data_IF_634629124663
#
_entry.id   IF_634629124663
#
_cell.length_a   1.000
_cell.length_b   1.000
_cell.length_c   1.000
_cell.angle_alpha   90.00
_cell.angle_beta   90.00
_cell.angle_gamma   90.00
#
_symmetry.space_group_name_H-M   'P 1'
#
loop_
_entity.id
_entity.type
_entity.pdbx_description
1 polymer ?
#
# COMPACT_ATOMS: atom_id res chain seq x y z
N UNK A 1 0.05 10.70 -18.06
CA UNK A 1 -0.36 10.31 -16.55
C UNK A 1 -1.68 10.74 -16.17
N UNK A 2 -1.83 9.93 -14.86
CA UNK A 2 -3.74 10.27 -14.35
C UNK A 2 -3.68 11.55 -14.42
N UNK A 3 -3.39 12.54 -14.11
CA UNK A 3 -3.59 13.77 -14.25
C UNK A 3 -3.53 14.31 -15.43
N UNK A 4 -3.31 13.80 -16.81
CA UNK A 4 -3.05 13.95 -17.97
C UNK A 4 -4.75 14.40 -18.30
N UNK A 5 -5.76 15.35 -19.00
CA UNK A 5 -6.93 15.94 -19.07
C UNK A 5 -7.32 14.36 -19.99
N UNK A 6 -6.56 14.29 -21.24
CA UNK A 6 -7.03 13.13 -22.31
C UNK A 6 -6.48 11.58 -21.28
N UNK A 7 -6.59 11.32 -20.48
CA UNK A 7 -5.96 10.29 -19.68
C UNK A 7 -7.42 9.53 -19.24
N UNK A 8 -7.07 8.20 -18.77
CA UNK A 8 -8.56 7.52 -18.99
C UNK A 8 -8.04 5.73 -18.41
N UNK A 9 -8.42 5.07 -17.27
CA UNK A 9 -8.24 3.62 -16.87
C UNK A 9 -7.21 2.89 -17.89
N UNK A 10 -8.01 2.86 -18.66
CA UNK A 10 -8.54 1.86 -19.58
C UNK A 10 -7.06 2.14 -20.45
N UNK A 11 -5.98 3.55 -20.62
CA UNK A 11 -4.97 3.90 -21.03
C UNK A 11 -3.98 3.53 -20.26
N UNK A 12 -3.99 3.25 -18.94
CA UNK A 12 -2.73 2.88 -18.14
C UNK A 12 -1.97 2.11 -18.32
N UNK A 13 -0.65 1.83 -18.24
CA UNK A 13 0.20 0.83 -18.45
C UNK A 13 -0.03 -0.64 -17.42
N UNK A 14 -0.54 -1.59 -17.75
CA UNK A 14 -0.57 -2.55 -16.88
C UNK A 14 0.70 -3.91 -16.82
N UNK A 15 1.24 -3.77 -15.33
CA UNK A 15 2.58 -4.86 -15.49
C UNK A 15 1.37 -5.98 -14.99
N UNK A 16 1.80 -7.18 -15.25
CA UNK A 16 1.60 -8.64 -14.75
C UNK A 16 2.95 -9.44 -14.87
N UNK A 17 3.38 -10.22 -14.18
CA UNK A 17 4.27 -10.98 -13.74
C UNK A 17 4.25 -12.32 -13.56
N UNK A 18 3.98 -13.22 -14.83
CA UNK A 18 3.73 -14.74 -14.23
C UNK A 18 4.56 -15.55 -14.54
N UNK A 19 5.26 -15.69 -13.50
CA UNK A 19 6.04 -16.41 -13.01
C UNK A 19 6.35 -17.48 -11.83
N UNK A 20 7.02 -18.66 -11.67
CA UNK A 20 7.95 -19.45 -10.52
C UNK A 20 8.27 -18.57 -9.56
N UNK A 21 8.76 -19.11 -8.76
CA UNK A 21 9.17 -18.02 -7.53
C UNK A 21 10.75 -18.27 -8.63
N UNK A 22 11.40 -16.58 -8.17
CA UNK A 22 12.65 -16.65 -9.27
C UNK A 22 13.45 -15.82 -8.24
N UNK A 23 13.16 -15.62 -6.71
CA UNK A 23 14.29 -15.11 -5.78
C UNK A 23 14.25 -16.19 -4.53
N UNK A 24 15.32 -16.48 -4.03
CA UNK A 24 15.68 -17.24 -2.57
C UNK A 24 16.53 -16.85 -1.64
N UNK A 25 16.25 -15.03 -1.64
CA UNK A 25 16.89 -14.36 -0.62
C UNK A 25 16.14 -14.25 0.15
N UNK A 26 16.62 -14.16 2.11
CA UNK A 26 15.57 -14.56 2.61
C UNK A 26 14.62 -15.27 3.11
N UNK A 27 13.98 -15.93 1.66
CA UNK A 27 12.83 -16.89 1.90
C UNK A 27 12.60 -16.57 0.30
N UNK A 28 12.06 -18.22 -0.10
CA UNK A 28 11.69 -18.35 -1.33
C UNK A 28 10.39 -18.01 -1.77
N UNK A 29 10.47 -17.08 -2.98
CA UNK A 29 9.90 -15.78 -3.47
C UNK A 29 9.78 -15.65 -4.79
N UNK A 30 8.62 -15.20 -5.78
CA UNK A 30 8.29 -14.09 -6.88
C UNK A 30 8.75 -12.48 -6.76
N UNK A 31 9.27 -12.28 -7.60
CA UNK A 31 9.49 -10.68 -7.85
C UNK A 31 9.23 -10.41 -9.41
N UNK A 32 8.37 -9.24 -9.31
CA UNK A 32 8.24 -8.56 -10.37
C UNK A 32 9.37 -7.55 -10.40
N UNK A 33 9.46 -6.44 -10.36
CA UNK A 33 10.89 -5.63 -10.11
C UNK A 33 11.75 -5.86 -8.79
N UNK A 34 13.09 -5.92 -9.26
CA UNK A 34 13.93 -5.55 -8.26
C UNK A 34 14.44 -4.57 -8.38
N UNK A 35 14.46 -3.57 -7.23
CA UNK A 35 15.45 -2.13 -7.17
C UNK A 35 16.93 -2.42 -6.62
N UNK A 36 17.75 -2.94 -7.55
CA UNK A 36 18.61 -2.99 -7.76
C UNK A 36 19.80 -1.74 -7.35
N UNK A 37 19.39 -0.83 -7.63
CA UNK A 37 20.30 1.14 -7.42
C UNK A 37 19.15 1.91 -6.79
N UNK A 38 20.04 3.33 -6.44
CA UNK A 38 19.55 4.08 -5.90
C UNK A 38 18.35 5.15 -7.08
N UNK A 39 17.70 6.09 -6.12
CA UNK A 39 16.70 6.98 -7.10
C UNK A 39 15.85 6.20 -8.43
N UNK A 40 15.30 5.05 -8.12
CA UNK A 40 13.71 4.66 -8.98
C UNK A 40 12.79 5.02 -8.76
N UNK A 41 12.03 5.40 -9.38
CA UNK A 41 10.72 5.86 -9.89
C UNK A 41 9.41 4.83 -10.08
N UNK A 42 8.96 4.60 -9.99
CA UNK A 42 7.52 4.08 -10.53
C UNK A 42 6.14 5.09 -10.38
N UNK A 43 5.58 5.58 -11.50
CA UNK A 43 5.03 6.00 -12.24
C UNK A 43 3.63 5.69 -13.15
N UNK A 44 2.31 5.99 -12.87
CA UNK A 44 1.15 5.71 -13.58
C UNK A 44 1.28 4.49 -13.86
N UNK A 45 2.06 3.44 -13.23
CA UNK A 45 1.80 1.82 -13.25
C UNK A 45 0.21 1.14 -12.91
N UNK A 46 -0.47 0.10 -13.21
CA UNK A 46 -1.40 -0.84 -12.85
C UNK A 46 -0.47 -1.86 -12.57
N UNK A 47 -0.30 -2.31 -11.58
CA UNK A 47 0.58 -3.80 -11.56
C UNK A 47 -0.57 -4.87 -10.70
N UNK A 48 -0.22 -5.69 -10.95
CA UNK A 48 -1.41 -6.47 -11.09
C UNK A 48 -1.10 -7.65 -10.15
N UNK A 49 -1.60 -8.95 -9.21
CA UNK A 49 -1.15 -10.28 -9.34
C UNK A 49 -0.36 -11.38 -9.89
N UNK A 50 0.09 -12.13 -9.29
CA UNK A 50 0.84 -13.60 -9.95
C UNK A 50 0.14 -14.34 -10.32
N UNK A 51 -0.96 -14.93 -10.83
CA UNK A 51 -2.41 -15.77 -11.15
C UNK A 51 -1.28 -17.61 -11.04
N UNK A 52 0.31 -17.24 -11.01
CA UNK A 52 0.67 -18.67 -11.01
C UNK A 52 0.64 -19.67 -9.67
N UNK A 53 -0.09 -20.58 -9.65
CA UNK A 53 -0.70 -21.09 -8.78
C UNK A 53 0.23 -22.36 -7.85
N UNK A 54 1.89 -21.94 -8.27
CA UNK A 54 2.92 -22.67 -7.32
C UNK A 54 3.80 -21.03 -6.37
N UNK A 55 3.56 -20.05 -7.07
CA UNK A 55 3.67 -18.50 -6.40
C UNK A 55 3.09 -18.53 -4.94
N UNK A 56 3.66 -18.89 -4.09
CA UNK A 56 3.10 -18.43 -2.24
C UNK A 56 2.93 -16.72 -2.17
N UNK A 57 4.48 -16.16 -2.36
CA UNK A 57 4.45 -15.32 -2.32
C UNK A 57 5.24 -14.29 -3.12
N UNK A 58 4.40 -13.29 -3.62
CA UNK A 58 4.57 -12.49 -4.75
C UNK A 58 4.37 -10.73 -4.98
N UNK A 59 5.94 -10.12 -4.89
CA UNK A 59 6.18 -8.67 -4.98
C UNK A 59 6.12 -8.05 -5.92
N UNK A 60 5.40 -7.11 -6.57
CA UNK A 60 5.38 -6.04 -7.63
C UNK A 60 6.42 -5.49 -7.32
N UNK A 61 6.68 -4.93 -6.24
CA UNK A 61 8.19 -4.05 -6.50
C UNK A 61 9.02 -4.57 -4.68
N UNK A 62 10.18 -4.58 -5.30
CA UNK A 62 10.83 -5.43 -4.07
C UNK A 62 12.10 -4.37 -4.28
N UNK A 63 13.08 -4.27 -2.73
CA UNK A 63 14.31 -3.28 -2.23
C UNK A 63 14.73 -4.22 -1.20
N UNK A 64 15.43 -4.99 -1.64
CA UNK A 64 15.72 -6.00 -0.74
C UNK A 64 17.28 -5.27 0.26
N UNK A 65 18.01 -4.53 -0.66
CA UNK A 65 19.17 -4.21 -0.38
C UNK A 65 18.60 -2.44 0.90
N UNK A 66 19.28 -2.94 2.04
CA UNK A 66 19.11 -1.98 3.28
C UNK A 66 20.08 -0.26 3.06
N UNK A 67 21.21 -0.48 2.16
CA UNK A 67 21.75 0.53 1.87
C UNK A 67 21.60 1.33 0.78
N UNK A 68 20.59 0.56 0.19
CA UNK A 68 19.77 1.84 -1.20
C UNK A 68 18.74 2.43 -0.69
N UNK A 69 19.07 3.52 -1.10
CA UNK A 69 17.91 4.95 -1.10
C UNK A 69 16.66 5.56 -2.26
N UNK A 70 16.22 6.43 -1.63
CA UNK A 70 15.11 6.99 -3.03
C UNK A 70 14.25 5.73 -4.24
N UNK A 71 13.33 5.11 -3.08
CA UNK A 71 11.93 4.59 -4.08
C UNK A 71 10.99 5.41 -3.99
N UNK A 72 10.98 6.17 -5.39
CA UNK A 72 9.47 7.02 -5.33
C UNK A 72 8.43 5.90 -6.07
N UNK A 73 7.04 6.00 -5.64
CA UNK A 73 5.91 5.26 -5.67
C UNK A 73 5.04 6.38 -6.37
N UNK A 74 4.42 6.42 -7.05
CA UNK A 74 3.21 7.73 -7.59
C UNK A 74 2.54 7.57 -8.37
N UNK A 75 1.27 7.81 -8.29
CA UNK A 75 -0.11 7.59 -9.02
C UNK A 75 0.13 5.99 -9.48
N UNK A 76 0.46 5.22 -8.84
CA UNK A 76 0.12 3.85 -9.40
C UNK A 76 -1.29 2.98 -8.68
N UNK A 77 -1.53 2.01 -9.59
CA UNK A 77 -2.35 0.70 -8.76
C UNK A 77 -1.68 -0.16 -8.67
N UNK A 78 -1.65 -1.17 -6.91
CA UNK A 78 -1.54 -2.03 -7.12
C UNK A 78 -3.22 -2.64 -6.63
N UNK A 79 -3.39 -3.81 -7.41
CA UNK A 79 -4.41 -4.61 -7.70
C UNK A 79 -4.00 -6.45 -7.70
N UNK A 80 -4.31 -6.86 -6.18
CA UNK A 80 -4.51 -8.33 -6.05
C UNK A 80 -5.83 -8.52 -6.47
N UNK A 81 -6.01 -9.88 -6.06
CA UNK A 81 -7.47 -10.76 -6.14
C UNK A 81 -7.27 -12.12 -5.35
N UNK A 82 -7.51 -12.09 -4.12
CA UNK A 82 -6.91 -13.13 -2.96
C UNK A 82 -6.56 -14.41 -3.51
N UNK A 83 -7.61 -15.34 -4.20
CA UNK A 83 -7.62 -16.15 -4.70
C UNK A 83 -7.37 -16.64 -6.09
N UNK A 84 -6.70 -15.74 -6.66
CA UNK A 84 -6.61 -16.23 -8.36
C UNK A 84 -5.34 -15.37 -8.62
N UNK A 85 -4.66 -14.42 -8.11
CA UNK A 85 -3.78 -13.37 -8.27
C UNK A 85 -3.62 -12.64 -6.96
N UNK A 86 -2.48 -13.29 -6.08
CA UNK A 86 -2.59 -12.33 -5.04
C UNK A 86 -1.18 -11.49 -4.81
N UNK A 87 -1.07 -10.92 -4.69
CA UNK A 87 0.13 -9.73 -4.50
C UNK A 87 0.49 -10.09 -2.69
N UNK A 88 1.52 -10.49 -2.29
CA UNK A 88 1.86 -10.98 -0.86
C UNK A 88 1.83 -9.46 -0.11
N UNK A 89 2.90 -9.03 -0.80
CA UNK A 89 3.01 -7.12 -0.71
C UNK A 89 3.21 -6.44 -2.06
N UNK A 90 2.62 -5.09 -1.97
CA UNK A 90 2.77 -4.99 -3.14
C UNK A 90 4.22 -3.58 -3.21
N UNK A 91 4.54 -3.57 -2.14
CA UNK A 91 6.05 -2.85 -2.10
C UNK A 91 6.33 -3.79 -0.69
N UNK A 92 7.32 -4.12 -1.17
CA UNK A 92 8.86 -4.97 -0.44
C UNK A 92 9.88 -3.87 0.13
N UNK A 93 10.39 -4.03 0.63
CA UNK A 93 11.44 -2.56 0.93
C UNK A 93 12.25 -2.50 2.41
N UNK A 94 13.67 -2.53 2.08
CA UNK A 94 14.17 -2.62 3.24
C UNK A 94 14.87 -1.22 2.65
N UNK A 95 15.75 -0.05 3.72
CA UNK A 95 16.55 1.18 3.41
C UNK A 95 15.96 2.47 3.42
N UNK A 96 16.30 3.44 3.36
CA UNK A 96 15.93 4.64 3.11
C UNK A 96 14.89 5.19 2.13
N UNK A 97 14.08 6.45 2.22
CA UNK A 97 13.77 7.24 1.26
C UNK A 97 12.73 6.17 0.20
N UNK A 98 11.76 5.62 1.31
CA UNK A 98 11.02 4.88 0.23
C UNK A 98 9.60 6.01 0.64
N UNK A 99 9.03 6.69 -0.80
CA UNK A 99 8.13 7.36 -0.54
C UNK A 99 6.73 7.21 -1.43
N UNK A 100 5.96 7.13 -1.29
CA UNK A 100 4.35 6.67 -1.95
C UNK A 100 3.25 8.02 -1.90
N UNK A 101 2.98 8.22 -2.86
CA UNK A 101 2.27 9.62 -2.75
C UNK A 101 1.28 8.99 -3.99
N UNK A 102 0.22 9.48 -3.69
CA UNK A 102 -1.11 9.03 -4.58
C UNK A 102 -1.11 8.00 -5.27
N UNK A 103 -1.29 6.91 -4.33
CA UNK A 103 -1.74 5.35 -4.85
C UNK A 103 -2.60 4.73 -4.48
N UNK A 104 -3.11 3.77 -5.28
CA UNK A 104 -4.61 2.97 -4.48
C UNK A 104 -3.75 1.24 -4.95
N UNK A 105 -3.86 0.74 -3.52
CA UNK A 105 -3.55 -0.62 -2.94
C UNK A 105 -5.29 -1.26 -2.90
N UNK A 106 -5.16 -2.04 -3.63
CA UNK A 106 -6.81 -3.10 -3.55
C UNK A 106 -6.77 -4.37 -3.30
N UNK A 107 -7.14 -5.30 -2.88
CA UNK A 107 -6.83 -6.67 -1.98
C UNK A 107 -5.86 -6.89 -2.30
N UNK A 108 -4.89 -6.26 -1.94
CA UNK A 108 -3.45 -6.68 -1.32
C UNK A 108 -3.32 -7.40 -0.47
N UNK A 109 -2.84 -8.72 0.15
CA UNK A 109 -2.33 -9.45 1.35
C UNK A 109 -1.80 -8.09 2.27
N UNK A 110 -0.53 -7.25 2.05
CA UNK A 110 -0.28 -5.92 2.64
C UNK A 110 -0.19 -4.90 1.28
N UNK A 111 -0.19 -4.17 1.47
CA UNK A 111 -0.09 -2.71 0.97
C UNK A 111 1.33 -2.72 0.87
N UNK A 112 1.97 -2.69 2.45
CA UNK A 112 3.69 -2.15 2.04
C UNK A 112 4.03 -3.05 3.37
N UNK A 113 4.87 -3.53 3.37
CA UNK A 113 5.90 -4.11 4.29
C UNK A 113 7.44 -3.76 4.40
N UNK A 114 7.50 -3.17 4.81
CA UNK A 114 9.01 -2.02 4.76
C UNK A 114 9.21 -2.67 6.58
N UNK A 115 10.64 -2.98 6.41
CA UNK A 115 11.29 -3.94 7.13
C UNK A 115 12.85 -2.94 8.36
N UNK A 116 13.60 -3.41 7.50
CA UNK A 116 15.20 -2.94 7.66
C UNK A 116 15.45 -1.71 7.54
N UNK A 117 16.04 -0.60 8.33
CA UNK A 117 17.06 0.36 7.93
C UNK A 117 15.98 1.48 7.14
N UNK A 118 14.79 1.60 7.60
CA UNK A 118 13.65 2.47 6.98
C UNK A 118 13.39 3.65 8.09
N UNK A 119 14.19 4.60 6.61
CA UNK A 119 14.15 6.06 7.44
C UNK A 119 14.04 7.22 6.27
N UNK A 120 13.55 8.50 6.54
CA UNK A 120 13.09 9.04 5.32
C UNK A 120 12.00 8.83 4.91
N UNK A 121 10.69 7.95 5.71
CA UNK A 121 9.76 7.37 4.75
C UNK A 121 8.24 8.00 4.81
N UNK A 122 7.81 7.91 3.66
CA UNK A 122 6.64 8.97 3.43
C UNK A 122 5.31 8.01 2.64
N UNK A 123 4.29 8.01 2.91
CA UNK A 123 2.55 7.37 2.14
C UNK A 123 2.23 8.70 2.92
N UNK A 124 1.10 9.41 1.32
CA UNK A 124 0.90 10.35 1.71
C UNK A 124 -0.44 10.26 0.01
N UNK A 125 -1.65 11.34 0.30
CA UNK A 125 -2.55 10.90 -0.74
C UNK A 125 -3.00 10.07 -1.07
N UNK A 126 -3.22 8.74 -0.32
CA UNK A 126 -3.08 7.12 -0.94
C UNK A 126 -4.17 6.52 -0.22
N UNK A 127 -4.59 5.61 -1.41
CA UNK A 127 -5.25 4.80 -0.95
C UNK A 127 -5.51 3.13 -1.05
N UNK A 128 -5.96 2.71 1.10
CA UNK A 128 -5.24 1.30 0.61
C UNK A 128 -6.67 1.03 1.20
N UNK A 129 -7.27 -0.38 0.46
CA UNK A 129 -8.46 -0.75 0.62
C UNK A 129 -8.18 -2.44 0.84
N UNK A 130 -9.04 -2.80 1.27
CA UNK A 130 -9.21 -4.60 1.21
C UNK A 130 -8.02 -5.25 1.55
N UNK A 131 -7.14 -4.58 2.34
CA UNK A 131 -5.81 -5.73 2.88
C UNK A 131 -5.74 -6.41 3.67
N UNK A 132 -5.80 -7.85 2.86
CA UNK A 132 -6.06 -8.85 3.87
C UNK A 132 -5.41 -9.72 5.13
N UNK A 133 -4.34 -9.09 5.35
CA UNK A 133 -3.29 -8.91 6.36
C UNK A 133 -3.03 -7.92 6.97
N UNK A 134 -2.32 -6.71 6.25
CA UNK A 134 -2.41 -5.61 6.95
C UNK A 134 -1.81 -4.52 5.70
N UNK A 135 -2.39 -3.57 6.23
CA UNK A 135 -2.34 -2.62 4.96
C UNK A 135 -0.80 -1.80 5.40
N UNK A 136 -0.43 -1.49 6.33
CA UNK A 136 1.09 -1.71 6.24
C UNK A 136 1.53 -2.31 7.57
N UNK A 137 2.86 -3.36 6.91
CA UNK A 137 3.48 -3.89 8.02
C UNK A 137 5.02 -3.52 7.89
N UNK A 138 5.00 -2.79 9.47
CA UNK A 138 6.50 -1.75 9.42
C UNK A 138 7.05 -2.70 10.71
N UNK A 139 8.64 -2.55 10.39
CA UNK A 139 9.37 -3.10 11.30
C UNK A 139 10.15 -2.78 12.58
N UNK A 140 11.51 -2.40 12.80
CA UNK A 140 11.86 -1.79 13.62
C UNK A 140 11.39 -0.06 13.21
N UNK A 141 10.83 0.43 14.53
CA UNK A 141 10.99 1.55 14.20
C UNK A 141 12.02 2.70 14.68
N UNK A 142 12.86 2.80 13.23
CA UNK A 142 14.03 3.89 13.90
C UNK A 142 14.04 5.61 13.64
N UNK A 143 12.98 5.53 12.93
CA UNK A 143 13.14 7.18 12.55
C UNK A 143 11.64 7.49 12.09
N UNK A 144 11.34 8.92 12.49
CA UNK A 144 10.12 9.49 12.33
C UNK A 144 9.78 9.22 10.67
N UNK A 145 8.25 9.43 10.35
CA UNK A 145 8.12 9.34 9.12
C UNK A 145 6.97 9.99 8.75
N UNK A 146 6.24 10.54 7.61
CA UNK A 146 5.21 11.12 7.01
C UNK A 146 4.01 10.25 6.78
N UNK A 147 2.85 10.57 7.37
CA UNK A 147 1.92 9.97 6.98
C UNK A 147 0.57 10.67 6.95
N UNK A 148 0.34 11.38 5.87
CA UNK A 148 -1.20 11.97 5.78
C UNK A 148 -1.97 11.88 5.08
N UNK A 149 -3.06 12.44 4.68
CA UNK A 149 -4.08 12.43 3.88
C UNK A 149 -4.56 11.25 3.27
N UNK A 150 -4.17 10.06 3.90
CA UNK A 150 -4.67 8.89 3.55
C UNK A 150 -6.07 8.13 3.74
N UNK A 151 -6.66 7.14 2.91
CA UNK A 151 -7.83 6.42 3.38
C UNK A 151 -7.59 4.78 3.74
N UNK A 152 -7.63 4.68 5.01
CA UNK A 152 -7.43 2.82 5.02
C UNK A 152 -8.19 2.42 5.39
N UNK A 153 -8.84 1.73 4.68
CA UNK A 153 -10.52 0.81 4.98
C UNK A 153 -10.57 -0.52 4.47
N UNK A 154 -11.38 -1.27 4.80
CA UNK A 154 -11.77 -2.64 5.09
C UNK A 154 -10.50 -3.81 4.80
N UNK A 155 -9.65 -3.47 6.23
CA UNK A 155 -8.30 -3.49 5.89
C UNK A 155 -8.41 -4.90 7.00
N UNK A 156 -7.83 -6.61 7.40
CA UNK A 156 -7.48 -7.04 8.43
C UNK A 156 -7.31 -5.95 9.53
N UNK A 157 -5.72 -5.27 9.13
CA UNK A 157 -5.35 -4.41 10.15
C UNK A 157 -5.24 -3.14 9.50
N UNK A 158 -5.10 -2.02 9.87
CA UNK A 158 -4.32 -1.14 9.75
C UNK A 158 -3.09 -0.80 9.77
N UNK A 159 -2.39 -1.19 10.77
CA UNK A 159 -0.78 -1.48 11.14
C UNK A 159 -0.29 -2.40 11.83
N UNK A 160 0.58 -3.73 11.52
CA UNK A 160 1.49 -4.11 12.15
C UNK A 160 2.81 -3.38 12.27
N UNK A 161 3.51 -3.82 13.64
CA UNK A 161 4.54 -3.40 14.22
C UNK A 161 5.30 -4.67 14.42
N UNK A 162 7.06 -4.84 15.11
CA UNK A 162 8.04 -5.44 15.72
C UNK A 162 6.96 -5.68 16.86
N UNK A 163 7.39 -7.33 16.82
CA UNK A 163 7.02 -7.57 17.95
C UNK A 163 7.50 -7.15 19.43
N UNK A 164 6.77 -7.06 20.48
CA UNK A 164 7.18 -6.45 21.71
C UNK A 164 7.97 -5.55 21.80
N UNK A 165 7.31 -4.35 20.41
CA UNK A 165 6.98 -3.12 19.88
C UNK A 165 6.28 -2.40 20.93
N UNK A 166 6.62 -0.60 21.25
CA UNK A 166 5.40 0.02 21.43
C UNK A 166 5.94 1.51 20.82
N UNK A 167 6.30 1.73 19.50
CA UNK A 167 6.69 2.56 19.02
C UNK A 167 5.50 3.90 18.96
N UNK A 168 6.66 5.36 19.24
CA UNK A 168 5.47 6.50 19.06
C UNK A 168 5.18 7.06 17.81
N UNK A 169 4.20 5.62 17.09
CA UNK A 169 4.25 6.42 15.41
C UNK A 169 2.91 7.43 15.08
N UNK A 170 3.59 8.42 14.50
CA UNK A 170 2.29 9.72 13.82
C UNK A 170 1.86 9.18 12.46
N UNK A 171 0.24 9.64 12.99
CA UNK A 171 -0.56 9.46 11.96
C UNK A 171 -1.15 10.62 12.11
N UNK A 172 -1.74 11.60 10.92
CA UNK A 172 -1.96 12.81 10.42
C UNK A 172 -3.10 12.91 9.72
N UNK A 173 -4.26 14.15 9.81
CA UNK A 173 -4.80 14.38 9.16
C UNK A 173 -5.58 12.97 7.74
N UNK A 174 -5.68 12.18 7.93
CA UNK A 174 -6.52 10.75 7.59
C UNK A 174 -7.83 10.11 7.93
N UNK A 175 -8.51 9.07 6.61
CA UNK A 175 -9.47 8.24 7.39
C UNK A 175 -9.13 7.16 7.82
N UNK A 176 -9.09 6.36 8.90
CA UNK A 176 -8.89 5.24 9.19
C UNK A 176 -10.43 4.11 9.44
N UNK A 177 -11.00 3.73 8.89
CA UNK A 177 -12.35 3.08 9.17
C UNK A 177 -12.66 2.24 8.46
N UNK A 178 -13.62 1.35 9.42
CA UNK A 178 -13.95 0.10 8.49
C UNK A 178 -12.90 -1.39 8.55
N UNK A 179 -11.51 -0.92 9.58
CA UNK A 179 -10.59 -2.01 9.51
C UNK A 179 -11.25 -3.08 10.67
N UNK A 180 -11.02 -4.07 10.55
CA UNK A 180 -10.99 -5.01 11.41
C UNK A 180 -10.55 -4.78 12.83
N UNK A 181 -9.27 -4.76 12.81
CA UNK A 181 -8.17 -3.88 13.80
C UNK A 181 -7.60 -2.82 13.29
N UNK A 182 -7.24 -2.47 14.47
CA UNK A 182 -6.75 -0.77 14.22
C UNK A 182 -5.24 -1.51 14.43
N UNK A 183 -4.27 -1.76 15.67
CA UNK A 183 -3.38 -1.74 15.08
C UNK A 183 -2.40 -3.50 15.52
N UNK A 184 -1.52 -4.27 15.34
CA UNK A 184 -0.68 -5.17 15.61
C UNK A 184 0.15 -5.49 15.46
N UNK A 185 0.83 -6.87 15.81
CA UNK A 185 2.02 -7.31 15.27
C UNK A 185 2.24 -8.87 15.00
N UNK A 186 2.85 -9.27 14.21
CA UNK A 186 2.89 -10.06 13.45
C UNK A 186 3.54 -11.31 14.53
N UNK A 187 3.03 -12.15 15.28
CA UNK A 187 3.62 -13.04 16.27
C UNK A 187 3.95 -14.85 15.68
N UNK A 188 4.29 -16.09 16.59
CA UNK A 188 4.91 -16.89 15.91
C UNK A 188 3.56 -17.55 14.90
N UNK A 189 2.18 -17.07 15.08
CA UNK A 189 1.14 -18.04 14.80
C UNK A 189 0.13 -16.79 13.82
N UNK A 190 0.83 -15.81 13.38
CA UNK A 190 0.31 -14.73 12.44
C UNK A 190 -0.06 -13.51 13.27
N UNK A 191 -0.26 -12.53 12.30
CA UNK A 191 -1.23 -11.05 13.78
C UNK A 191 -2.11 -11.09 14.80
N UNK A 192 -1.73 -10.58 15.38
CA UNK A 192 -1.90 -10.55 16.63
C UNK A 192 -2.84 -8.79 16.81
N UNK A 193 -3.57 -8.80 17.64
CA UNK A 193 -3.93 -7.05 17.78
C UNK A 193 -3.11 -7.11 19.08
N UNK A 194 -2.75 -5.74 19.07
CA UNK A 194 -2.02 -5.03 20.33
C UNK A 194 -2.94 -4.52 20.61
N UNK A 195 -2.90 -4.79 22.45
CA UNK A 195 -3.55 -4.30 23.61
C UNK A 195 -3.32 -2.89 23.74
N UNK A 196 -1.59 -2.69 23.72
CA UNK A 196 -1.32 -1.36 23.56
C UNK A 196 -0.61 -0.71 22.72
N UNK A 197 -0.61 0.93 22.75
CA UNK A 197 -0.34 1.26 21.22
C UNK A 197 -0.05 2.62 21.57
N UNK A 198 0.88 3.44 21.33
CA UNK A 198 1.75 4.48 21.52
C UNK A 198 1.43 5.60 20.65
N UNK A 199 0.95 5.54 19.34
CA UNK A 199 0.92 6.26 18.31
C UNK A 199 0.34 7.44 18.41
N UNK A 200 0.22 8.52 18.49
CA UNK A 200 0.25 9.96 18.35
C UNK A 200 -0.34 10.08 16.96
N UNK A 201 -1.72 10.63 17.24
CA UNK A 201 -2.98 10.67 16.03
C UNK A 201 -3.43 12.18 15.53
N UNK A 202 -3.15 12.76 14.97
CA UNK A 202 -3.58 14.07 14.74
C UNK A 202 -4.70 14.68 13.33
N UNK A 203 -5.81 14.60 13.36
CA UNK A 203 -6.90 14.69 12.99
C UNK A 203 -7.07 13.54 11.75
N UNK A 204 -7.49 12.67 12.97
CA UNK A 204 -7.53 11.22 12.21
C UNK A 204 -8.46 11.07 12.28
N UNK A 205 -9.67 10.57 11.60
CA UNK A 205 -10.71 10.05 11.65
C UNK A 205 -10.84 8.35 11.70
N UNK A 206 -11.21 7.66 12.79
CA UNK A 206 -11.33 6.42 13.04
C UNK A 206 -12.47 5.49 12.42
N UNK A 207 -13.73 6.16 12.07
CA UNK A 207 -14.95 6.15 11.31
C UNK A 207 -15.35 6.83 10.52
N UNK A 208 -16.33 6.35 9.92
CA UNK A 208 -16.94 7.20 8.76
C UNK A 208 -17.70 5.97 7.35
N UNK A 209 -17.85 6.34 6.57
CA UNK A 209 -18.55 5.46 5.31
C UNK A 209 -17.28 6.14 4.25
N UNK A 210 -16.42 4.88 3.69
CA UNK A 210 -15.84 4.91 2.41
C UNK A 210 -16.53 4.47 1.35
N UNK A 211 -16.71 5.01 0.07
CA UNK A 211 -17.21 4.41 -0.84
C UNK A 211 -16.32 4.62 -2.09
N UNK A 212 -15.60 3.41 -2.99
CA UNK A 212 -14.86 3.62 -4.10
C UNK A 212 -15.46 2.89 -5.27
N UNK A 213 -15.31 4.09 -6.76
CA UNK A 213 -16.22 3.91 -7.48
C UNK A 213 -15.32 3.14 -8.22
N UNK A 214 -15.99 1.82 -7.89
CA UNK A 214 -15.60 0.16 -8.46
C UNK A 214 -16.08 0.14 -9.65
N UNK A 215 -16.00 -0.98 -10.55
CA UNK A 215 -16.12 -1.59 -11.68
C UNK A 215 -17.60 -1.76 -11.49
N UNK A 216 -18.54 -1.35 -12.58
CA UNK A 216 -20.00 -1.85 -12.34
C UNK A 216 -20.08 -2.81 -13.53
N UNK A 217 -21.51 -1.95 -14.07
CA UNK A 217 -21.85 -2.93 -15.72
C UNK A 217 -20.89 -2.58 -16.81
N UNK A 218 -20.48 -1.33 -16.63
CA UNK A 218 -19.91 -0.43 -17.98
C UNK A 218 -18.00 -0.22 -17.96
N UNK A 219 -18.12 -1.17 -17.55
CA UNK A 219 -16.20 -1.91 -17.07
C UNK A 219 -15.77 -0.28 -16.24
N UNK A 220 -14.02 0.33 -16.59
CA UNK A 220 -13.95 1.02 -15.49
C UNK A 220 -13.92 2.04 -15.66
N UNK A 221 -14.37 2.59 -14.21
CA UNK A 221 -15.26 4.30 -14.30
C UNK A 221 -13.97 5.39 -14.63
N UNK A 222 -14.24 6.48 -15.05
CA UNK A 222 -12.76 7.60 -15.30
C UNK A 222 -12.17 7.82 -13.72
N UNK A 223 -13.01 7.54 -12.64
CA UNK A 223 -12.27 7.59 -11.19
C UNK A 223 -11.92 6.23 -10.85
N UNK A 224 -11.56 5.18 -11.34
CA UNK A 224 -12.05 4.12 -11.12
C UNK A 224 -11.08 3.59 -9.68
N UNK A 225 -11.53 3.25 -8.53
CA UNK A 225 -11.53 3.13 -7.12
C UNK A 225 -10.75 4.23 -6.60
N UNK A 226 -10.70 5.60 -7.08
CA UNK A 226 -11.16 6.59 -5.98
C UNK A 226 -12.04 6.99 -5.28
N UNK A 227 -12.27 7.75 -3.94
CA UNK A 227 -13.06 8.08 -3.46
C UNK A 227 -14.60 8.38 -4.17
N UNK A 228 -15.97 7.86 -4.07
CA UNK A 228 -17.05 8.61 -4.50
C UNK A 228 -17.15 10.13 -3.79
N UNK A 229 -17.75 10.95 -4.13
CA UNK A 229 -18.29 12.37 -3.68
C UNK A 229 -18.85 12.23 -2.17
N UNK A 230 -19.68 11.16 -1.60
CA UNK A 230 -20.05 11.45 -0.54
C UNK A 230 -19.44 10.14 0.57
N UNK A 231 -18.28 9.77 0.21
CA UNK A 231 -17.23 9.35 1.02
C UNK A 231 -16.84 10.43 2.13
N UNK A 232 -16.58 9.93 3.09
CA UNK A 232 -15.81 10.56 4.54
C UNK A 232 -14.51 10.29 3.91
N UNK A 233 -13.78 11.97 4.38
CA UNK A 233 -11.96 12.27 3.54
C UNK A 233 -12.27 12.42 1.97
N UNK A 234 -13.19 12.62 1.00
CA UNK A 234 -13.48 13.13 0.11
C UNK A 234 -12.21 14.08 -0.66
N UNK A 235 -12.29 15.52 0.45
CA UNK A 235 -11.49 16.38 0.62
C UNK A 235 -9.78 15.88 1.04
N UNK A 236 -9.44 14.85 1.24
CA UNK A 236 -8.34 14.44 1.64
C UNK A 236 -7.52 14.48 0.13
N UNK A 237 -8.33 14.51 -1.05
CA UNK A 237 -7.80 14.29 -2.29
C UNK A 237 -7.07 12.89 -2.67
N UNK A 238 -7.24 11.67 -1.64
CA UNK A 238 -6.48 10.50 -0.94
C UNK A 238 -6.84 9.93 -3.08
N UNK A 239 -6.21 9.44 -3.73
CA UNK A 239 -6.43 8.53 -4.75
C UNK A 239 -5.51 8.65 -5.70
N UNK A 240 -5.59 8.22 -7.33
CA UNK A 240 -4.47 8.57 -8.03
C UNK A 240 -4.32 10.06 -8.87
N UNK A 241 -5.18 10.98 -8.45
CA UNK A 241 -4.81 11.97 -9.04
C UNK A 241 -4.84 13.34 -8.31
N UNK A 242 -3.23 13.65 -8.08
CA UNK A 242 -2.72 15.05 -7.92
C UNK A 242 -3.48 16.40 -8.01
N UNK A 243 -4.49 16.43 -9.27
CA UNK A 243 -5.34 17.46 -9.35
C UNK A 243 -6.79 16.66 -10.18
N UNK A 244 -7.78 17.36 -9.27
CA UNK A 244 -9.50 16.76 -8.84
C UNK A 244 -9.25 17.11 -10.56
N UNK A 245 -10.05 15.72 -11.18
CA UNK A 245 -10.68 15.71 -12.11
C UNK A 245 -11.92 16.29 -12.41
N UNK A 246 -12.45 17.22 -12.92
CA UNK A 246 -14.09 17.52 -13.48
C UNK A 246 -15.45 16.93 -13.40
#
# INVERSE_FOLDING_TARGET
>A
MPDDPDWQPTKMPVIQSISTDNSTKQFVHAIGFLVARNNVSFKGLKLVGNANPTVRYYYPITREDEALQGLDVSQCYFIGEKNSAPIQGAIWAHGGGTHVDHSIFYGCKNALLLFKSITNFSLTNSIISGSYEAAVWFGPYESDFLFRNNVVTNCEYFWLRAENTTPNYTFSTSIIAGNAHYMGFFGPKGAIEANETNQITKGVKKSGTILLSEVKTNGLPIDYLNLLPQSDGYDLKAGIFKTPKP
#
